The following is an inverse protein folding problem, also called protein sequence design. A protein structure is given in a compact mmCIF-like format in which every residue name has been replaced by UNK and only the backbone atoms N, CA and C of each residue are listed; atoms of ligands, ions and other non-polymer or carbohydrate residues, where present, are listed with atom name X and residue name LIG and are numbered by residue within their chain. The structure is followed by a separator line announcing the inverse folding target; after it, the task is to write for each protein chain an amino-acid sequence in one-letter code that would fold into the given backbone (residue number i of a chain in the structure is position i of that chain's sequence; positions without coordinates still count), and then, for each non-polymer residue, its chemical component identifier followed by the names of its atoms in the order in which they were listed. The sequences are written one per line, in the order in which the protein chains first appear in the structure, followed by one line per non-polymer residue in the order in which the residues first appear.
data_IF_274242850055
#
_entry.id   IF_274242850055
#
_cell.length_a   1.000
_cell.length_b   1.000
_cell.length_c   1.000
_cell.angle_alpha   90.00
_cell.angle_beta   90.00
_cell.angle_gamma   90.00
#
_symmetry.space_group_name_H-M   'P 1'
#
loop_
_entity.id
_entity.type
_entity.pdbx_description
1 polymer ?
#
# COMPACT_ATOMS: atom_id res chain seq x y z
N UNK A 1 -21.19 -1.86 0.33
CA UNK A 1 -20.55 -2.21 -0.85
C UNK A 1 -19.71 -3.29 -0.81
N UNK A 2 -19.79 -4.36 -2.16
CA UNK A 2 -18.30 -4.96 -1.90
C UNK A 2 -17.07 -4.46 -1.88
N UNK A 3 -16.04 -4.26 -0.77
CA UNK A 3 -14.92 -4.17 -0.84
C UNK A 3 -14.11 -3.89 -2.03
N UNK A 4 -13.51 -3.52 -2.69
CA UNK A 4 -12.37 -3.01 -3.93
C UNK A 4 -11.60 -3.89 -3.52
N UNK A 5 -11.10 -5.35 -4.32
CA UNK A 5 -10.23 -6.57 -4.28
C UNK A 5 -9.72 -6.75 -5.78
N UNK A 6 -9.50 -6.05 -6.89
CA UNK A 6 -8.52 -5.75 -8.26
C UNK A 6 -7.68 -6.53 -8.16
N UNK A 7 -6.95 -7.21 -7.38
CA UNK A 7 -5.51 -7.81 -7.27
C UNK A 7 -5.84 -8.95 -7.43
N UNK A 8 -6.96 -9.58 -6.72
CA UNK A 8 -7.18 -11.12 -7.23
C UNK A 8 -7.77 -11.25 -8.77
N UNK A 9 -7.89 -10.46 -9.80
CA UNK A 9 -8.30 -10.66 -10.89
C UNK A 9 -7.37 -11.01 -11.76
N UNK A 10 -7.05 -12.39 -12.61
CA UNK A 10 -6.18 -12.56 -13.08
C UNK A 10 -5.39 -11.73 -14.01
N UNK A 11 -6.11 -11.30 -14.65
CA UNK A 11 -5.92 -10.50 -15.91
C UNK A 11 -5.02 -9.07 -15.02
N UNK A 12 -5.57 -8.73 -13.97
CA UNK A 12 -4.82 -7.49 -13.52
C UNK A 12 -3.79 -7.81 -12.70
N UNK A 13 -3.78 -8.93 -11.92
CA UNK A 13 -2.66 -9.39 -11.03
C UNK A 13 -1.50 -10.07 -12.27
N UNK A 14 -1.24 -10.70 -13.12
CA UNK A 14 -0.65 -10.54 -14.22
C UNK A 14 0.40 -9.64 -14.61
N UNK A 15 -0.54 -8.18 -15.18
CA UNK A 15 -0.23 -7.47 -15.38
C UNK A 15 0.71 -6.63 -14.51
N UNK A 16 0.23 -6.55 -12.77
CA UNK A 16 0.75 -6.12 -12.40
C UNK A 16 1.57 -6.40 -11.91
N UNK A 17 1.94 -7.38 -11.56
CA UNK A 17 3.44 -8.30 -11.75
C UNK A 17 4.16 -8.28 -12.20
N UNK A 18 3.79 -7.92 -13.84
CA UNK A 18 5.24 -7.86 -14.63
C UNK A 18 5.62 -5.96 -14.57
N UNK A 19 4.83 -5.36 -14.00
CA UNK A 19 5.17 -3.58 -13.52
C UNK A 19 5.81 -4.08 -12.32
N UNK A 20 5.75 -4.77 -11.27
CA UNK A 20 6.70 -4.99 -10.33
C UNK A 20 8.17 -5.80 -10.57
N UNK A 21 8.34 -6.61 -11.37
CA UNK A 21 9.34 -7.34 -11.58
C UNK A 21 10.38 -6.23 -12.03
N UNK A 22 10.02 -5.33 -12.88
CA UNK A 22 10.55 -4.08 -13.82
C UNK A 22 11.20 -3.41 -12.43
N UNK A 23 12.55 -3.53 -12.30
CA UNK A 23 13.37 -2.93 -11.04
C UNK A 23 13.44 -0.81 -11.82
N UNK A 24 13.11 -0.25 -12.77
CA UNK A 24 13.13 0.77 -13.64
C UNK A 24 11.53 1.05 -13.46
N UNK A 25 11.27 1.16 -12.15
CA UNK A 25 9.74 2.07 -11.96
C UNK A 25 9.82 3.23 -11.01
N UNK A 26 8.52 3.49 -10.76
CA UNK A 26 8.53 5.11 -9.96
C UNK A 26 8.69 5.29 -8.70
N UNK A 27 8.18 3.58 -7.87
CA UNK A 27 8.43 3.20 -6.79
C UNK A 27 9.27 2.78 -6.65
N UNK A 28 10.52 1.94 -7.40
CA UNK A 28 11.65 1.69 -7.00
C UNK A 28 12.40 2.66 -6.86
N UNK A 29 12.33 3.95 -7.65
CA UNK A 29 13.14 4.88 -7.51
C UNK A 29 13.00 6.48 -6.88
N UNK A 30 11.34 6.37 -6.45
CA UNK A 30 11.44 7.34 -5.73
C UNK A 30 10.40 7.10 -4.47
N UNK A 31 9.54 6.28 -4.40
CA UNK A 31 8.39 6.36 -3.28
C UNK A 31 8.98 5.37 -2.84
N UNK A 32 9.64 4.48 -2.85
CA UNK A 32 10.25 3.51 -1.80
C UNK A 32 11.08 4.11 -0.89
N UNK A 33 12.48 5.13 -1.67
CA UNK A 33 13.41 5.78 -0.40
C UNK A 33 12.95 6.31 0.00
N UNK A 34 11.92 7.45 -0.50
CA UNK A 34 11.29 8.77 0.43
C UNK A 34 10.94 8.07 1.94
N UNK A 35 9.51 6.66 1.43
CA UNK A 35 9.12 6.50 2.43
C UNK A 35 9.72 5.45 3.73
N UNK A 36 11.32 5.07 3.31
CA UNK A 36 11.96 4.15 4.24
C UNK A 36 13.12 5.61 4.75
N UNK A 37 12.99 6.74 4.25
CA UNK A 37 14.35 7.68 5.08
C UNK A 37 13.41 8.23 5.30
N UNK A 38 11.80 8.07 6.09
CA UNK A 38 11.23 8.80 6.87
C UNK A 38 10.85 8.00 7.82
N UNK A 39 11.16 6.67 7.46
CA UNK A 39 11.03 6.05 8.79
C UNK A 39 12.08 5.52 10.19
N UNK A 40 11.63 5.67 11.39
CA UNK A 40 12.48 5.89 11.97
C UNK A 40 13.77 4.60 12.63
N UNK A 41 14.60 4.70 13.19
CA UNK A 41 15.38 3.09 13.25
C UNK A 41 14.33 1.99 13.81
N UNK A 42 14.63 1.06 12.96
CA UNK A 42 13.68 -0.20 12.96
C UNK A 42 14.38 -1.08 13.93
N UNK A 43 15.57 -0.71 14.23
CA UNK A 43 16.28 -2.10 14.93
C UNK A 43 15.06 -2.26 16.41
N UNK A 44 14.74 -3.83 16.65
CA UNK A 44 13.99 -4.09 17.90
C UNK A 44 12.72 -3.83 17.51
N UNK A 45 11.76 -3.14 16.51
CA UNK A 45 11.36 -2.51 16.28
C UNK A 45 9.62 -3.43 15.83
N UNK A 46 8.68 -3.51 16.53
CA UNK A 46 7.47 -4.29 16.25
C UNK A 46 6.61 -3.43 14.71
N UNK A 47 6.54 -3.53 13.91
CA UNK A 47 6.08 -3.26 12.61
C UNK A 47 4.43 -3.95 11.73
N UNK A 48 3.25 -3.01 11.84
CA UNK A 48 2.54 -3.39 10.93
C UNK A 48 2.63 -2.54 9.40
N UNK A 49 2.76 -3.22 7.99
CA UNK A 49 2.72 -3.20 7.15
C UNK A 49 1.03 -3.20 6.79
N UNK A 50 0.27 -2.03 6.32
CA UNK A 50 -0.84 -2.12 5.73
C UNK A 50 -1.10 -2.17 4.31
N UNK A 51 -1.46 -2.97 3.75
CA UNK A 51 -1.60 -3.41 2.12
C UNK A 51 -0.15 -3.80 2.16
N UNK A 52 0.60 -5.02 2.11
CA UNK A 52 2.06 -5.12 2.48
C UNK A 52 2.03 -5.47 0.60
N UNK A 53 1.17 -6.30 -0.62
CA UNK A 53 0.99 -6.23 -1.36
C UNK A 53 1.84 -7.86 -1.51
N UNK A 54 3.16 -8.20 -2.36
CA UNK A 54 4.04 -8.82 -2.35
C UNK A 54 5.05 -8.92 -1.10
N UNK A 55 4.81 -8.09 -0.32
CA UNK A 55 5.58 -8.71 1.15
C UNK A 55 7.38 -8.15 1.15
N UNK A 56 7.58 -7.50 0.02
CA UNK A 56 8.84 -6.56 -0.29
C UNK A 56 9.40 -5.38 1.11
N UNK A 57 8.21 -4.67 1.01
CA UNK A 57 8.68 -4.09 2.25
C UNK A 57 8.63 -4.65 3.59
N UNK A 58 7.64 -5.46 4.07
CA UNK A 58 8.09 -6.66 5.01
C UNK A 58 9.53 -6.95 5.27
N UNK A 59 9.97 -7.26 4.05
CA UNK A 59 11.43 -8.31 4.40
C UNK A 59 12.25 -7.46 4.40
N UNK A 60 12.35 -6.07 3.85
CA UNK A 60 13.19 -5.16 3.63
C UNK A 60 12.84 -4.32 5.34
N UNK A 61 12.15 -4.13 6.21
CA UNK A 61 11.71 -3.97 7.04
C UNK A 61 12.58 -4.87 8.17
N UNK A 62 12.71 -5.90 8.27
CA UNK A 62 13.24 -7.33 8.43
C UNK A 62 14.44 -7.02 8.83
N UNK A 63 14.88 -6.47 7.42
CA UNK A 63 16.47 -6.47 7.38
C UNK A 63 17.65 -5.34 7.65
N UNK A 64 15.88 -3.96 8.17
CA UNK A 64 16.77 -3.21 9.02
C UNK A 64 16.84 -2.95 10.16
N UNK A 65 16.21 -4.70 10.96
CA UNK A 65 16.29 -4.61 11.95
C UNK A 65 15.19 -4.83 13.19
N UNK A 66 14.11 -4.75 12.11
CA UNK A 66 12.69 -5.29 12.64
C UNK A 66 13.10 -6.45 13.95
N UNK A 67 12.09 -6.67 15.05
CA UNK A 67 11.69 -7.71 15.96
C UNK A 67 10.79 -8.35 15.52
N UNK A 68 9.65 -7.65 14.70
CA UNK A 68 8.90 -8.54 14.13
C UNK A 68 7.85 -7.40 13.58
N UNK A 69 7.03 -8.16 12.26
CA UNK A 69 6.52 -7.63 11.07
C UNK A 69 5.24 -8.30 11.26
N UNK A 70 4.08 -7.87 10.91
CA UNK A 70 2.74 -7.93 10.09
C UNK A 70 2.37 -7.26 9.41
N UNK A 71 2.52 -7.98 7.83
CA UNK A 71 1.98 -7.80 6.82
C UNK A 71 0.59 -8.31 6.79
N UNK A 72 -0.58 -7.27 6.21
CA UNK A 72 -1.39 -7.35 5.94
C UNK A 72 -1.86 -6.86 4.44
N UNK A 73 -3.20 -7.67 4.07
CA UNK A 73 -3.52 -7.55 2.78
C UNK A 73 -4.82 -8.05 2.85
N UNK A 74 -5.98 -7.58 1.71
CA UNK A 74 -6.70 -7.93 1.28
C UNK A 74 -6.70 -9.00 0.15
N UNK A 75 -5.38 -8.81 -0.78
CA UNK A 75 -5.69 -10.05 -1.95
C UNK A 75 -4.93 -11.08 -1.31
N UNK A 76 -5.59 -12.19 -0.96
CA UNK A 76 -4.89 -13.71 -1.38
C UNK A 76 -3.96 -14.11 -2.16
N UNK A 77 -3.87 -13.60 -3.58
CA UNK A 77 -3.10 -14.01 -4.59
C UNK A 77 -1.65 -13.18 -3.94
N UNK A 78 -1.91 -11.92 -3.51
CA UNK A 78 -0.40 -11.22 -3.20
C UNK A 78 -0.07 -11.68 -2.20
N UNK A 79 -0.41 -12.23 -0.99
CA UNK A 79 0.24 -12.70 0.36
C UNK A 79 0.61 -14.06 -0.07
N UNK A 80 -0.12 -15.14 -1.17
CA UNK A 80 0.83 -16.48 -1.71
C UNK A 80 2.41 -16.06 -2.14
N UNK A 81 2.44 -14.83 -2.50
CA UNK A 81 3.67 -14.00 -3.52
C UNK A 81 4.69 -14.36 -2.21
N UNK A 82 4.14 -12.94 -1.07
CA UNK A 82 4.62 -12.49 -0.11
C UNK A 82 5.37 -13.93 0.42
N UNK A 83 4.60 -14.82 1.22
CA UNK A 83 5.41 -16.03 1.56
C UNK A 83 5.81 -17.08 0.83
N UNK A 84 5.95 -17.07 -0.70
CA UNK A 84 6.95 -17.41 -1.52
C UNK A 84 8.50 -16.93 -1.55
N UNK A 85 8.27 -15.58 -1.57
CA UNK A 85 9.41 -14.43 -2.33
C UNK A 85 9.95 -13.96 -1.33
N UNK A 86 8.77 -13.54 -0.30
CA UNK A 86 9.00 -12.70 1.17
C UNK A 86 9.31 -13.24 2.55
N UNK A 87 9.19 -14.36 2.43
CA UNK A 87 9.05 -15.04 3.72
C UNK A 87 10.42 -15.04 4.75
N UNK A 88 10.20 -14.57 6.01
CA UNK A 88 11.14 -14.62 7.13
C UNK A 88 10.27 -15.16 8.39
N UNK A 89 11.28 -15.42 9.33
CA UNK A 89 10.46 -16.34 10.90
C UNK A 89 10.09 -14.88 12.05
N UNK A 90 10.40 -13.94 10.96
CA UNK A 90 9.93 -12.38 11.67
C UNK A 90 8.71 -11.95 11.15
N UNK A 91 8.27 -12.78 10.33
CA UNK A 91 6.57 -11.86 9.23
C UNK A 91 6.19 -13.07 9.15
N UNK A 92 4.76 -12.00 9.96
CA UNK A 92 3.47 -13.07 9.78
C UNK A 92 2.44 -11.97 8.94
N UNK A 93 2.26 -13.20 7.61
CA UNK A 93 0.99 -12.29 6.73
C UNK A 93 -0.13 -12.89 7.14
N UNK A 94 -1.65 -11.55 7.36
CA UNK A 94 -2.31 -11.62 7.52
C UNK A 94 -3.50 -11.84 6.38
N UNK A 95 -4.39 -12.19 5.83
CA UNK A 95 -5.77 -11.79 4.83
C UNK A 95 -6.56 -11.30 5.30
N UNK A 96 -6.83 -9.86 6.05
CA UNK A 96 -8.04 -9.13 6.44
C UNK A 96 -7.40 -7.90 5.12
N UNK A 97 -8.47 -7.20 5.33
CA UNK A 97 -8.89 -5.64 4.96
C UNK A 97 -8.57 -4.80 5.47
N UNK A 98 -7.95 -3.63 5.81
CA UNK A 98 -7.40 -2.87 6.48
C UNK A 98 -8.30 -1.65 7.35
N UNK A 99 -9.71 -1.89 7.38
CA UNK A 99 -10.72 -1.54 7.72
C UNK A 99 -11.54 -2.93 9.40
N UNK A 100 -10.51 -3.72 9.28
CA UNK A 100 -10.37 -4.74 9.90
C UNK A 100 -9.58 -4.87 10.80
N UNK A 101 -8.43 -4.19 10.98
CA UNK A 101 -6.94 -3.94 11.91
C UNK A 101 -7.62 -3.94 13.21
N UNK A 102 -8.31 -3.54 13.50
CA UNK A 102 -8.97 -3.69 15.16
C UNK A 102 -8.79 -4.90 15.71
N UNK A 103 -9.27 -6.17 14.66
CA UNK A 103 -9.11 -7.58 15.67
C UNK A 103 -7.74 -7.59 16.08
N UNK A 104 -6.44 -7.16 15.76
CA UNK A 104 -5.62 -7.26 15.87
C UNK A 104 -4.92 -6.83 17.20
N UNK A 105 -5.07 -8.11 17.76
CA UNK A 105 -4.37 -8.07 19.76
C UNK A 105 -3.43 -7.57 20.08
N UNK A 106 -2.75 -6.57 18.98
CA UNK A 106 -1.45 -6.62 19.68
C UNK A 106 -0.82 -4.83 18.88
N UNK A 107 -0.13 -4.61 19.26
CA UNK A 107 0.64 -2.92 19.03
C UNK A 107 1.77 -3.03 18.41
N UNK A 108 1.86 -1.84 18.05
CA UNK A 108 3.05 -1.70 16.80
C UNK A 108 3.63 0.11 17.17
N UNK A 109 5.16 -0.20 17.30
CA UNK A 109 6.23 0.75 16.82
C UNK A 109 6.11 1.67 15.80
N UNK A 110 6.02 1.20 15.01
CA UNK A 110 5.64 1.87 13.66
C UNK A 110 4.37 0.84 12.85
N UNK A 111 3.64 1.61 12.26
CA UNK A 111 2.26 1.40 11.06
C UNK A 111 3.26 2.14 9.97
N UNK A 112 3.98 0.83 8.92
CA UNK A 112 3.43 1.77 7.26
C UNK A 112 2.54 1.33 6.60
N UNK A 113 2.20 2.19 5.30
CA UNK A 113 1.56 2.10 4.13
C UNK A 113 2.04 2.87 2.87
N UNK A 114 2.34 1.77 1.89
CA UNK A 114 2.90 2.49 0.84
C UNK A 114 1.56 2.01 -0.50
N UNK A 115 1.16 3.47 -1.10
CA UNK A 115 0.37 3.31 -1.97
C UNK A 115 -0.94 2.51 -2.09
N UNK A 116 -1.62 2.55 -0.69
CA UNK A 116 -2.49 1.55 -0.35
C UNK A 116 -4.10 2.55 0.35
N UNK A 117 -3.62 3.57 1.04
CA UNK A 117 -4.68 4.30 1.56
C UNK A 117 -5.73 4.85 0.95
N UNK A 118 -5.51 5.31 -0.46
CA UNK A 118 -6.40 5.66 -1.31
C UNK A 118 -7.63 4.52 -2.29
N UNK A 119 -7.37 3.18 -1.58
CA UNK A 119 -8.84 2.12 -1.72
C UNK A 119 -9.44 2.08 -0.82
N UNK A 120 -9.13 2.88 0.60
CA UNK A 120 -10.03 2.62 2.02
C UNK A 120 -11.19 3.19 1.53
N UNK A 121 -12.74 3.06 2.38
CA UNK A 121 -13.57 3.31 1.68
C UNK A 121 -13.84 4.73 3.22
N UNK A 122 -13.46 4.28 4.56
CA UNK A 122 -13.75 4.96 5.86
C UNK A 122 -12.34 5.08 6.11
N UNK A 123 -11.62 5.95 5.81
CA UNK A 123 -10.17 6.36 5.76
C UNK A 123 -10.01 7.03 7.00
N UNK A 124 -10.98 7.61 8.01
CA UNK A 124 -11.30 8.09 9.32
C UNK A 124 -10.91 7.07 10.26
N UNK A 125 -11.94 5.67 9.72
CA UNK A 125 -12.00 4.84 10.62
C UNK A 125 -10.91 3.89 10.89
N UNK A 126 -10.38 3.89 9.95
CA UNK A 126 -8.72 2.88 9.89
C UNK A 126 -7.68 3.96 10.51
N UNK A 127 -7.47 5.29 10.30
CA UNK A 127 -6.72 6.14 11.10
C UNK A 127 -6.69 6.27 12.87
N UNK A 128 -8.12 5.84 13.15
CA UNK A 128 -8.48 5.88 14.21
C UNK A 128 -7.92 4.23 15.05
N UNK A 129 -8.48 3.52 13.98
CA UNK A 129 -7.55 1.93 14.50
C UNK A 129 -6.24 1.74 14.31
N UNK A 130 -5.68 2.60 13.44
CA UNK A 130 -4.06 2.30 13.53
C UNK A 130 -3.75 3.25 15.05
N UNK A 131 -4.51 4.68 15.11
CA UNK A 131 -3.74 5.22 16.17
C UNK A 131 -3.88 3.75 17.54
N UNK A 132 -5.06 3.55 17.78
CA UNK A 132 -5.59 2.20 18.58
C UNK A 132 -4.33 1.37 18.93
N UNK A 133 -3.92 0.77 17.63
CA UNK A 133 -2.52 0.17 17.71
C UNK A 133 -1.34 0.03 17.53
N UNK A 134 -0.91 1.70 17.41
CA UNK A 134 0.23 2.07 18.13
C UNK A 134 0.39 2.31 19.06
N UNK A 135 1.76 2.13 19.92
CA UNK A 135 2.60 2.31 21.11
C UNK A 135 2.35 4.02 21.37
N UNK A 136 2.55 3.56 22.52
CA UNK A 136 3.22 5.53 22.92
C UNK A 136 4.19 5.87 22.15
N UNK A 137 4.42 7.32 21.31
CA UNK A 137 5.24 7.67 20.42
C UNK A 137 5.38 6.71 19.36
N UNK A 138 4.47 5.72 18.96
CA UNK A 138 4.97 5.19 17.75
C UNK A 138 4.22 5.87 16.81
N UNK A 139 4.71 5.88 15.04
CA UNK A 139 4.51 6.60 14.18
C UNK A 139 3.56 5.61 13.26
N UNK A 140 2.84 6.11 12.03
CA UNK A 140 2.28 5.95 11.23
C UNK A 140 2.91 7.21 10.16
N UNK A 141 3.70 6.11 9.01
CA UNK A 141 3.94 6.89 7.86
C UNK A 141 3.25 5.97 6.84
N UNK A 142 2.69 6.87 6.07
CA UNK A 142 2.50 6.72 4.25
C UNK A 142 2.66 7.49 3.11
N UNK A 143 2.12 6.62 2.04
CA UNK A 143 2.28 7.00 0.56
C UNK A 143 0.93 6.78 0.19
N UNK A 144 0.26 7.90 -0.77
CA UNK A 144 -0.33 7.30 -1.18
C UNK A 144 -0.67 7.85 -2.50
N UNK A 145 -1.37 8.09 -4.12
CA UNK A 145 -1.99 8.20 -4.94
C UNK A 145 -2.09 9.82 -4.58
N UNK A 146 -1.91 10.68 -5.29
CA UNK A 146 -2.06 12.13 -5.45
C UNK A 146 -3.64 12.29 -5.70
N UNK A 147 -4.48 13.01 -5.08
CA UNK A 147 -5.81 12.81 -5.93
C UNK A 147 -5.91 13.25 -7.03
N UNK A 148 -5.54 14.26 -7.30
CA UNK A 148 -5.63 15.09 -8.91
C UNK A 148 -5.04 13.98 -9.96
N UNK A 149 -4.15 13.19 -9.66
CA UNK A 149 -3.96 11.70 -10.38
C UNK A 149 -5.03 11.10 -10.75
N UNK A 150 -6.22 10.79 -9.75
CA UNK A 150 -7.34 10.05 -9.53
C UNK A 150 -8.54 10.60 -10.34
N UNK A 151 -8.73 11.77 -10.60
CA UNK A 151 -10.42 12.70 -10.29
C UNK A 151 -10.56 12.94 -11.49
N UNK A 152 -10.20 11.44 -12.42
CA UNK A 152 -11.27 11.52 -13.69
C UNK A 152 -12.16 9.93 -13.56
N UNK A 153 -13.01 10.75 -13.84
CA UNK A 153 -13.97 9.18 -13.05
C UNK A 153 -14.49 8.35 -14.43
N UNK A 154 -13.67 8.20 -15.36
CA UNK A 154 -13.77 7.68 -16.80
C UNK A 154 -11.76 6.99 -16.47
N UNK A 155 -11.52 7.09 -15.38
CA UNK A 155 -9.88 6.88 -15.77
C UNK A 155 -8.62 7.39 -16.57
N UNK A 156 -9.17 8.33 -17.52
CA UNK A 156 -8.29 9.08 -18.55
C UNK A 156 -7.60 10.23 -17.61
N UNK A 157 -6.34 9.42 -17.43
CA UNK A 157 -5.39 10.20 -16.67
C UNK A 157 -4.77 11.49 -17.13
N UNK A 158 -5.07 11.14 -18.79
CA UNK A 158 -3.79 12.01 -19.77
C UNK A 158 -4.61 12.37 -21.08
N UNK A 159 -4.26 13.67 -20.99
CA UNK A 159 -4.20 14.29 -22.26
C UNK A 159 -2.74 13.65 -23.48
N UNK A 160 -3.72 13.19 -24.75
CA UNK A 160 -2.94 12.57 -25.18
C UNK A 160 -1.81 13.79 -26.70
N UNK A 161 -1.45 13.73 -27.32
CA UNK A 161 -0.87 14.03 -28.46
C UNK A 161 -1.49 13.37 -29.97
N UNK A 162 -1.50 13.28 -30.78
CA UNK A 162 -1.43 13.09 -32.35
C UNK A 162 -1.16 11.60 -32.36
N UNK A 163 0.16 11.22 -31.48
CA UNK A 163 0.97 10.11 -32.27
C UNK A 163 0.99 9.19 -30.65
N UNK A 164 -0.12 9.82 -29.52
CA UNK A 164 -0.28 8.69 -28.10
C UNK A 164 0.09 9.15 -27.24
N UNK A 165 1.76 10.45 -27.59
CA UNK A 165 2.04 10.75 -26.52
C UNK A 165 1.43 11.46 -25.15
N UNK A 166 1.52 10.94 -23.67
CA UNK A 166 1.20 12.23 -22.98
C UNK A 166 1.61 13.56 -22.90
N UNK A 167 0.90 14.28 -22.99
CA UNK A 167 1.48 15.57 -23.33
C UNK A 167 0.71 16.71 -21.51
N UNK A 168 -0.34 16.50 -21.48
CA UNK A 168 -0.34 16.92 -19.96
C UNK A 168 -1.57 16.11 -19.01
N UNK A 169 -1.99 16.34 -17.59
CA UNK A 169 -2.38 15.50 -16.82
C UNK A 169 -3.51 16.12 -16.80
N UNK A 170 -5.20 15.40 -17.05
CA UNK A 170 -6.49 15.75 -17.15
C UNK A 170 -6.99 15.91 -15.78
N UNK A 171 -7.38 17.23 -15.14
CA UNK A 171 -7.80 17.59 -13.61
C UNK A 171 -9.41 17.69 -13.55
N UNK A 172 -9.64 17.31 -13.87
CA UNK A 172 -11.15 16.85 -14.05
C UNK A 172 -11.91 16.41 -13.09
N UNK A 173 -12.82 17.01 -12.35
CA UNK A 173 -13.73 16.63 -11.48
C UNK A 173 -13.14 16.35 -10.41
N UNK A 174 -12.07 16.78 -9.85
CA UNK A 174 -11.34 16.96 -8.57
C UNK A 174 -12.07 16.83 -7.11
N UNK A 175 -12.37 17.74 -7.41
CA UNK A 175 -13.91 18.09 -5.76
C UNK A 175 -14.82 17.01 -5.63
N UNK A 176 -15.38 15.96 -6.95
CA UNK A 176 -16.41 14.98 -6.80
C UNK A 176 -16.21 14.33 -5.84
N UNK A 177 -17.01 13.33 -4.75
CA UNK A 177 -16.95 11.98 -4.67
C UNK A 177 -17.44 10.98 -5.75
N UNK A 178 -17.37 9.95 -5.44
CA UNK A 178 -17.81 8.57 -6.10
C UNK A 178 -16.86 7.51 -6.32
N UNK A 179 -17.44 6.82 -7.25
CA UNK A 179 -16.41 5.54 -7.32
C UNK A 179 -15.64 6.20 -8.89
N UNK A 180 -14.15 5.87 -8.69
CA UNK A 180 -13.32 6.52 -9.73
C UNK A 180 -12.45 4.85 -10.33
N UNK A 181 -12.77 5.47 -11.69
CA UNK A 181 -11.57 3.96 -12.58
C UNK A 181 -10.81 3.64 -12.25
N UNK A 182 -10.16 2.82 -12.44
CA UNK A 182 -8.27 2.68 -11.86
C UNK A 182 -8.02 2.49 -13.55
#
# INVERSE_FOLDING_TARGET
MARQNIYDDEVFFSGYKKIRDNQVNANNLFEIPTLFSMMPELKGKRVLDLGCGFGEHCKKIVDYGAEKVVGIDISQKMLEVARTENSDSKIRYIHIPMEEIAQLQETFDVVVSSLAFHYVEDFRGVIRDVHNLLEEKGVLIFSQENPLCTCHSDGNRWTRDENGNKVHLNLAYYSVEGERKS
#
